data_IF_201660920196
#
_entry.id   IF_201660920196
#
_cell.length_a   1.000
_cell.length_b   1.000
_cell.length_c   1.000
_cell.angle_alpha   90.00
_cell.angle_beta   90.00
_cell.angle_gamma   90.00
#
_symmetry.space_group_name_H-M   'P 1'
#
loop_
_entity.id
_entity.type
_entity.pdbx_description
1 polymer ?
#
# COMPACT_ATOMS: atom_id res chain seq x y z
N UNK A 1 -11.36 35.47 3.57
CA UNK A 1 -11.88 34.42 2.13
C UNK A 1 -12.33 33.01 2.78
N UNK A 2 -13.59 33.15 2.64
CA UNK A 2 -14.07 31.86 3.23
C UNK A 2 -13.06 30.64 2.91
N UNK A 3 -12.39 29.62 3.75
CA UNK A 3 -11.89 28.70 3.17
C UNK A 3 -12.59 27.91 2.98
N UNK A 4 -12.72 27.09 1.56
CA UNK A 4 -13.38 26.13 0.79
C UNK A 4 -13.22 24.91 1.71
N UNK A 5 -14.10 24.15 1.68
CA UNK A 5 -14.06 22.99 2.45
C UNK A 5 -14.81 21.60 1.64
N UNK A 6 -14.30 20.50 2.24
CA UNK A 6 -14.86 19.08 1.48
C UNK A 6 -16.71 19.39 1.45
N UNK A 7 -17.20 19.52 2.49
CA UNK A 7 -18.42 20.04 3.02
C UNK A 7 -19.15 20.61 1.51
N UNK A 8 -18.37 22.06 1.28
CA UNK A 8 -18.97 23.34 0.47
C UNK A 8 -19.22 22.04 -1.15
N UNK A 9 -17.92 21.40 -1.20
CA UNK A 9 -17.50 20.57 -2.89
C UNK A 9 -18.82 20.14 -2.47
N UNK A 10 -19.07 19.24 -1.90
CA UNK A 10 -20.40 18.03 -1.99
C UNK A 10 -21.30 18.68 -1.91
N UNK A 11 -21.73 19.86 -1.52
CA UNK A 11 -22.95 20.94 -1.65
C UNK A 11 -23.08 21.09 -3.22
N UNK A 12 -22.19 21.35 -3.64
CA UNK A 12 -21.98 21.53 -5.32
C UNK A 12 -22.54 20.81 -5.84
N UNK A 13 -21.94 19.44 -5.95
CA UNK A 13 -22.10 18.63 -6.57
C UNK A 13 -23.43 17.90 -6.56
N UNK A 14 -24.40 17.91 -5.50
CA UNK A 14 -25.71 17.59 -5.63
C UNK A 14 -26.41 18.67 -6.52
N UNK A 15 -26.36 19.44 -7.13
CA UNK A 15 -26.80 20.10 -8.25
C UNK A 15 -26.90 19.23 -9.54
N UNK A 16 -25.80 18.28 -9.72
CA UNK A 16 -25.30 17.55 -10.78
C UNK A 16 -25.88 16.35 -11.27
N UNK A 17 -26.91 16.13 -12.57
CA UNK A 17 -27.46 15.27 -12.71
C UNK A 17 -26.81 14.25 -13.53
N UNK A 18 -26.64 12.71 -13.29
CA UNK A 18 -26.36 11.99 -14.81
C UNK A 18 -27.31 11.61 -15.84
N UNK A 19 -26.87 10.95 -17.28
CA UNK A 19 -28.17 11.23 -17.99
C UNK A 19 -29.31 9.81 -17.43
N UNK A 20 -29.04 8.97 -17.04
CA UNK A 20 -29.56 8.22 -16.78
C UNK A 20 -30.32 8.06 -15.12
N UNK A 21 -30.78 8.99 -14.63
CA UNK A 21 -31.04 9.28 -13.57
C UNK A 21 -31.64 10.38 -13.05
N UNK A 22 -32.84 11.20 -12.66
CA UNK A 22 -33.33 12.07 -11.99
C UNK A 22 -32.70 12.26 -10.40
N UNK A 23 -31.78 11.70 -10.09
CA UNK A 23 -31.09 11.49 -8.73
C UNK A 23 -29.62 12.65 -8.84
N UNK A 24 -28.96 13.06 -8.19
CA UNK A 24 -27.68 13.42 -8.26
C UNK A 24 -26.49 12.70 -7.84
N UNK A 25 -25.68 13.02 -8.60
CA UNK A 25 -24.45 11.86 -8.62
C UNK A 25 -23.61 11.75 -7.12
N UNK A 26 -24.18 12.51 -6.17
CA UNK A 26 -23.99 12.34 -4.43
C UNK A 26 -24.74 11.69 -4.06
N UNK A 27 -26.49 11.79 -4.38
CA UNK A 27 -27.29 10.75 -3.67
C UNK A 27 -27.37 9.65 -4.52
N UNK A 28 -26.65 9.56 -5.55
CA UNK A 28 -26.72 7.96 -5.98
C UNK A 28 -25.25 7.73 -5.73
N UNK A 29 -24.58 8.23 -4.89
CA UNK A 29 -23.56 7.53 -4.27
C UNK A 29 -22.18 6.97 -5.19
N UNK A 30 -22.15 8.06 -6.12
CA UNK A 30 -21.15 7.89 -7.68
C UNK A 30 -20.12 8.79 -7.06
N UNK A 31 -20.01 9.59 -6.12
CA UNK A 31 -18.48 10.43 -5.75
C UNK A 31 -18.10 9.38 -4.37
N UNK A 32 -16.72 8.74 -5.24
CA UNK A 32 -16.20 7.74 -4.54
C UNK A 32 -14.70 8.61 -4.21
N UNK A 33 -14.79 10.18 -3.98
CA UNK A 33 -13.67 10.59 -3.55
C UNK A 33 -13.67 11.93 -3.68
N UNK A 34 -13.26 12.76 -2.52
CA UNK A 34 -12.96 14.49 -2.80
C UNK A 34 -11.47 14.66 -1.94
N UNK A 35 -10.80 15.28 -3.35
CA UNK A 35 -9.52 15.78 -2.85
C UNK A 35 -9.35 17.32 -2.91
N UNK A 36 -9.12 17.74 -1.42
CA UNK A 36 -8.88 19.80 -1.65
C UNK A 36 -7.64 19.80 -0.88
N UNK A 37 -6.39 20.56 -1.70
CA UNK A 37 -5.46 20.86 -1.63
C UNK A 37 -5.12 22.49 -2.14
N UNK A 38 -4.80 23.36 -0.88
CA UNK A 38 -4.57 24.59 -1.76
C UNK A 38 -5.31 25.28 -3.01
N UNK A 39 -6.43 25.14 -2.72
CA UNK A 39 -7.49 25.67 -3.56
C UNK A 39 -7.63 24.78 -5.02
N UNK A 40 -6.58 24.11 -5.12
CA UNK A 40 -7.55 22.78 -6.21
C UNK A 40 -8.28 21.37 -5.70
N UNK A 41 -8.93 21.36 -6.53
CA UNK A 41 -9.94 20.18 -6.52
C UNK A 41 -9.83 18.93 -7.38
N UNK A 42 -9.93 17.63 -6.76
CA UNK A 42 -10.18 16.83 -7.70
C UNK A 42 -11.00 15.52 -6.92
N UNK A 43 -12.20 15.42 -7.93
CA UNK A 43 -13.05 14.73 -7.75
C UNK A 43 -13.36 13.42 -8.47
N UNK A 44 -13.98 12.65 -7.89
CA UNK A 44 -13.83 10.90 -8.42
C UNK A 44 -15.38 10.22 -8.74
N UNK A 45 -15.74 10.65 -10.12
CA UNK A 45 -17.25 10.18 -10.20
C UNK A 45 -16.64 8.41 -10.38
N UNK A 46 -17.65 7.42 -10.13
CA UNK A 46 -17.89 6.16 -10.46
C UNK A 46 -19.00 6.08 -11.16
N UNK A 47 -18.68 5.29 -12.36
CA UNK A 47 -19.83 4.94 -13.21
C UNK A 47 -19.25 3.08 -14.11
N UNK A 48 -20.03 2.68 -14.55
CA UNK A 48 -19.75 1.35 -15.42
C UNK A 48 -18.98 1.70 -16.70
N UNK A 49 -18.87 0.75 -17.01
CA UNK A 49 -18.09 0.47 -18.38
C UNK A 49 -19.38 1.29 -19.54
N UNK A 50 -20.15 0.39 -19.36
CA UNK A 50 -21.46 0.77 -20.77
C UNK A 50 -21.71 2.30 -20.66
N UNK A 51 -21.78 3.43 -19.46
CA UNK A 51 -21.75 4.49 -19.21
C UNK A 51 -20.63 5.36 -18.99
N UNK A 52 -19.43 4.77 -19.91
CA UNK A 52 -18.19 5.52 -20.00
C UNK A 52 -18.29 6.87 -21.12
N UNK A 53 -18.39 6.68 -22.31
CA UNK A 53 -18.94 8.47 -22.85
C UNK A 53 -19.79 8.84 -22.80
N UNK A 54 -20.85 8.27 -22.59
CA UNK A 54 -22.01 9.03 -22.22
C UNK A 54 -22.06 9.96 -20.41
N UNK A 55 -21.05 9.58 -20.00
CA UNK A 55 -20.96 10.37 -18.52
C UNK A 55 -19.65 11.30 -18.87
N UNK A 56 -19.41 11.88 -19.84
CA UNK A 56 -18.45 12.55 -20.09
C UNK A 56 -18.82 14.12 -20.21
N UNK A 57 -20.41 14.57 -20.75
CA UNK A 57 -21.28 15.50 -20.32
C UNK A 57 -21.08 15.92 -18.76
N UNK A 58 -21.54 14.65 -17.99
CA UNK A 58 -21.57 14.74 -16.29
C UNK A 58 -19.99 15.12 -15.69
N UNK A 59 -19.25 14.65 -15.97
CA UNK A 59 -18.08 15.17 -15.59
C UNK A 59 -17.54 16.18 -16.03
N UNK A 60 -18.09 16.77 -17.13
CA UNK A 60 -17.41 18.51 -17.72
C UNK A 60 -18.05 19.53 -16.82
N UNK A 61 -19.57 19.28 -16.91
CA UNK A 61 -20.51 19.52 -15.87
C UNK A 61 -20.23 20.03 -14.24
N UNK A 62 -19.70 19.10 -13.49
CA UNK A 62 -19.29 18.94 -12.22
C UNK A 62 -17.80 19.42 -12.55
N UNK A 63 -16.83 19.41 -13.27
CA UNK A 63 -15.84 20.17 -13.47
C UNK A 63 -16.22 21.69 -13.76
N UNK A 64 -16.97 22.12 -14.04
CA UNK A 64 -17.13 23.47 -14.17
C UNK A 64 -17.91 24.11 -13.21
N UNK A 65 -18.60 23.37 -12.77
CA UNK A 65 -19.24 23.70 -11.33
C UNK A 65 -18.32 23.79 -10.29
N UNK A 66 -17.63 22.77 -9.78
CA UNK A 66 -16.42 23.11 -8.58
C UNK A 66 -14.86 24.13 -9.42
N UNK A 67 -15.48 24.42 -10.51
CA UNK A 67 -14.32 25.25 -10.82
C UNK A 67 -14.66 26.93 -10.68
N UNK A 68 -16.37 27.31 -10.87
CA UNK A 68 -16.55 28.44 -10.42
C UNK A 68 -16.43 28.66 -8.48
N UNK A 69 -16.32 28.00 -7.91
CA UNK A 69 -16.56 28.24 -6.64
C UNK A 69 -15.33 29.09 -6.21
N UNK A 70 -16.23 29.46 -5.10
CA UNK A 70 -14.69 30.80 -4.36
C UNK A 70 -13.50 30.37 -3.95
N UNK A 71 -12.52 30.76 -4.50
CA UNK A 71 -11.21 30.31 -3.57
C UNK A 71 -10.37 28.52 -4.26
N UNK A 72 -10.88 28.15 -5.47
CA UNK A 72 -10.59 27.25 -6.90
C UNK A 72 -9.78 27.84 -7.49
N UNK A 73 -8.16 27.16 -7.80
CA UNK A 73 -7.60 27.74 -8.59
C UNK A 73 -7.41 26.57 -9.77
N UNK A 74 -7.76 25.44 -9.48
CA UNK A 74 -8.15 24.26 -10.60
C UNK A 74 -9.23 23.29 -9.65
N UNK A 75 -9.89 22.69 -10.70
CA UNK A 75 -11.09 21.88 -10.78
C UNK A 75 -10.53 20.24 -11.68
N UNK A 76 -10.26 19.44 -11.17
CA UNK A 76 -10.63 17.88 -12.17
C UNK A 76 -11.46 17.29 -11.82
N UNK A 77 -11.98 16.32 -12.71
CA UNK A 77 -13.08 15.77 -12.39
C UNK A 77 -12.84 14.56 -12.92
N UNK A 78 -12.64 13.06 -12.69
CA UNK A 78 -12.09 11.91 -13.51
C UNK A 78 -13.51 10.56 -12.81
N UNK A 79 -14.30 10.62 -14.28
CA UNK A 79 -14.77 9.08 -14.67
C UNK A 79 -13.89 7.84 -14.46
N UNK A 80 -13.99 6.80 -13.22
CA UNK A 80 -13.56 5.74 -13.09
C UNK A 80 -14.68 4.67 -13.03
N UNK A 81 -14.57 3.50 -14.32
CA UNK A 81 -15.19 2.56 -14.19
C UNK A 81 -14.49 1.35 -13.50
N UNK A 82 -15.38 0.98 -12.46
CA UNK A 82 -14.86 -0.41 -12.02
C UNK A 82 -14.65 -1.56 -12.99
N UNK A 83 -13.56 -2.26 -13.19
CA UNK A 83 -14.40 -3.98 -13.96
C UNK A 83 -15.46 -4.42 -12.49
N UNK A 84 -16.32 -4.44 -12.80
CA UNK A 84 -17.20 -5.73 -12.04
C UNK A 84 -16.12 -7.02 -12.27
N UNK A 85 -15.45 -7.39 -10.93
CA UNK A 85 -15.25 -8.73 -11.04
C UNK A 85 -16.00 -9.67 -11.69
N UNK A 86 -15.40 -10.62 -12.73
CA UNK A 86 -16.55 -11.47 -14.19
C UNK A 86 -17.48 -11.94 -13.05
N UNK A 87 -18.47 -11.68 -12.85
CA UNK A 87 -19.68 -11.69 -12.11
C UNK A 87 -20.06 -13.62 -12.37
N UNK A 88 -19.95 -13.95 -11.14
CA UNK A 88 -20.43 -15.54 -11.08
C UNK A 88 -21.47 -15.81 -11.81
N UNK A 89 -21.37 -16.61 -13.00
CA UNK A 89 -22.41 -17.71 -13.75
C UNK A 89 -22.74 -18.00 -12.59
N UNK A 90 -24.08 -18.09 -12.33
CA UNK A 90 -24.62 -19.09 -11.38
C UNK A 90 -24.83 -20.29 -11.64
N UNK A 91 -23.78 -20.91 -12.02
CA UNK A 91 -23.43 -22.39 -12.58
C UNK A 91 -22.06 -22.71 -12.92
N UNK A 92 -20.92 -22.82 -11.44
CA UNK A 92 -19.85 -24.12 -11.79
C UNK A 92 -19.39 -23.67 -10.25
N UNK A 93 -19.07 -25.05 -9.92
CA UNK A 93 -19.22 -25.92 -8.64
C UNK A 93 -17.80 -25.19 -8.06
N UNK A 94 -17.73 -25.61 -6.89
CA UNK A 94 -17.01 -25.11 -5.20
C UNK A 94 -15.64 -24.97 -6.58
N UNK A 95 -14.68 -24.29 -5.96
CA UNK A 95 -13.55 -24.17 -6.17
C UNK A 95 -12.91 -23.65 -7.46
N UNK A 96 -12.69 -22.88 -8.01
CA UNK A 96 -11.71 -22.00 -8.85
C UNK A 96 -10.55 -21.32 -7.57
N UNK A 97 -9.42 -22.40 -7.37
CA UNK A 97 -8.43 -21.53 -6.89
C UNK A 97 -7.56 -20.48 -7.62
N UNK A 98 -8.02 -19.36 -7.30
CA UNK A 98 -6.98 -18.25 -7.90
C UNK A 98 -5.23 -19.10 -7.73
N UNK A 99 -4.86 -19.21 -8.93
CA UNK A 99 -3.28 -19.77 -9.09
C UNK A 99 -2.59 -18.87 -7.85
N UNK A 100 -1.24 -19.60 -7.38
CA UNK A 100 -0.64 -18.92 -5.95
C UNK A 100 -0.04 -17.27 -6.96
N UNK A 101 -0.48 -16.32 -6.56
CA UNK A 101 0.58 -15.49 -6.67
C UNK A 101 1.92 -15.60 -6.63
N UNK A 102 2.35 -16.58 -5.97
CA UNK A 102 3.78 -16.69 -5.85
C UNK A 102 4.08 -18.53 -5.62
N UNK A 103 4.22 -19.23 -6.79
CA UNK A 103 3.98 -20.11 -6.41
C UNK A 103 5.22 -21.16 -5.95
N UNK A 104 6.17 -20.68 -6.01
CA UNK A 104 7.76 -21.47 -5.56
C UNK A 104 8.53 -20.54 -4.16
N UNK A 105 7.33 -20.11 -3.73
CA UNK A 105 8.11 -19.63 -2.36
C UNK A 105 7.75 -20.54 -0.75
N UNK A 106 8.30 -20.83 0.07
CA UNK A 106 7.95 -21.29 1.09
C UNK A 106 7.31 -21.09 2.45
N UNK A 107 8.13 -19.35 2.75
CA UNK A 107 7.87 -18.91 3.47
C UNK A 107 7.56 -17.22 3.29
N UNK A 108 6.46 -16.81 3.62
CA UNK A 108 6.66 -15.08 3.21
C UNK A 108 5.66 -14.67 4.35
N UNK A 109 6.52 -13.56 4.70
CA UNK A 109 6.66 -12.82 6.14
C UNK A 109 6.39 -11.08 5.83
N UNK A 110 5.57 -10.86 6.20
CA UNK A 110 5.01 -9.54 5.99
C UNK A 110 5.65 -8.78 7.37
N UNK A 111 6.40 -7.41 6.68
CA UNK A 111 6.99 -6.45 8.00
C UNK A 111 5.82 -5.39 7.91
N UNK A 112 5.55 -5.20 8.77
CA UNK A 112 4.43 -3.89 9.10
C UNK A 112 4.68 -2.79 10.18
N UNK A 113 3.94 -2.17 10.19
CA UNK A 113 3.90 -0.73 11.50
C UNK A 113 2.74 0.06 10.89
N UNK A 114 2.30 -0.07 12.20
CA UNK A 114 1.04 1.35 12.72
C UNK A 114 1.64 2.63 12.07
N UNK A 115 2.51 3.33 11.52
CA UNK A 115 2.82 4.48 11.44
C UNK A 115 4.29 4.36 10.26
N UNK A 116 4.38 5.52 9.57
CA UNK A 116 6.07 5.71 8.79
C UNK A 116 6.82 6.34 10.20
N UNK A 117 8.32 6.07 9.62
CA UNK A 117 9.42 6.69 10.37
C UNK A 117 10.00 5.82 11.25
N UNK A 118 9.09 4.03 11.85
CA UNK A 118 9.39 3.32 12.49
C UNK A 118 10.86 2.40 12.59
N UNK A 119 11.61 2.52 11.16
CA UNK A 119 12.18 1.93 11.03
C UNK A 119 12.15 0.35 10.01
N UNK A 120 10.82 0.61 9.67
CA UNK A 120 9.87 -1.00 9.13
C UNK A 120 11.13 -1.55 7.68
N UNK A 121 11.32 -0.98 7.04
CA UNK A 121 12.41 -1.16 6.00
C UNK A 121 13.60 -1.47 6.39
N UNK A 122 14.24 -0.78 7.22
CA UNK A 122 15.55 -1.26 7.84
C UNK A 122 15.22 -1.98 8.45
N UNK A 123 14.44 -2.86 9.16
CA UNK A 123 14.05 -4.17 10.07
C UNK A 123 13.94 -5.24 8.21
N UNK A 124 13.04 -4.74 7.79
CA UNK A 124 12.91 -6.24 6.32
C UNK A 124 13.97 -6.19 5.90
N UNK A 125 14.68 -5.11 5.34
CA UNK A 125 16.29 -5.20 5.02
C UNK A 125 17.30 -6.56 5.86
N UNK A 126 17.58 -6.25 7.20
CA UNK A 126 18.39 -6.70 8.30
C UNK A 126 17.49 -8.20 7.91
N UNK A 127 16.37 -7.94 8.30
CA UNK A 127 16.02 -9.78 8.65
C UNK A 127 16.44 -10.07 7.56
N UNK A 128 16.30 -9.64 5.61
CA UNK A 128 16.25 -10.41 4.66
C UNK A 128 17.82 -10.86 4.34
N UNK A 129 18.66 -9.88 5.16
CA UNK A 129 20.02 -10.30 5.27
C UNK A 129 20.56 -11.19 5.95
N UNK A 130 19.50 -11.47 7.14
CA UNK A 130 20.24 -12.25 8.24
C UNK A 130 19.93 -13.53 7.93
N UNK A 131 18.21 -13.51 7.01
CA UNK A 131 18.19 -14.97 6.51
C UNK A 131 19.14 -15.74 5.10
N UNK A 132 19.50 -14.70 4.18
CA UNK A 132 20.63 -15.03 3.33
C UNK A 132 21.69 -15.59 3.95
N UNK A 133 22.01 -14.45 5.16
CA UNK A 133 23.36 -15.12 5.93
C UNK A 133 23.63 -16.59 6.86
N UNK A 134 22.13 -17.01 6.79
CA UNK A 134 22.17 -18.30 7.30
C UNK A 134 22.39 -19.66 6.21
N UNK A 135 22.16 -19.10 4.87
CA UNK A 135 21.94 -19.80 3.80
C UNK A 135 20.64 -20.08 3.24
N UNK A 136 19.80 -19.26 3.50
CA UNK A 136 18.10 -19.56 2.92
C UNK A 136 18.02 -18.41 1.54
N UNK A 137 17.81 -19.47 0.21
CA UNK A 137 17.19 -18.73 -0.79
C UNK A 137 16.02 -17.48 -0.22
N UNK A 138 16.65 -16.11 -0.17
CA UNK A 138 15.82 -14.80 0.06
C UNK A 138 15.29 -14.18 -0.79
N UNK A 139 14.02 -13.69 -0.84
CA UNK A 139 13.48 -12.72 -1.51
C UNK A 139 13.58 -11.08 -0.60
N UNK A 140 13.39 -10.09 -1.11
CA UNK A 140 12.94 -9.15 -0.47
C UNK A 140 12.10 -8.24 -1.29
N UNK A 141 10.96 -8.05 -1.38
CA UNK A 141 9.91 -6.93 -1.75
C UNK A 141 9.37 -5.67 -1.16
N UNK A 142 9.99 -4.72 -1.47
CA UNK A 142 9.14 -3.40 -1.23
C UNK A 142 7.94 -3.15 -1.59
N UNK A 143 6.85 -2.79 -1.41
CA UNK A 143 5.44 -2.86 -1.19
C UNK A 143 5.16 -0.84 -0.95
N UNK A 144 6.17 -0.76 -0.37
CA UNK A 144 5.95 0.61 -0.15
C UNK A 144 6.16 2.00 -1.14
N UNK A 145 4.99 2.06 -1.87
CA UNK A 145 4.97 3.09 -2.78
C UNK A 145 5.75 4.48 -2.88
N UNK A 146 5.26 4.91 -1.57
CA UNK A 146 5.33 6.70 -1.55
C UNK A 146 6.87 6.63 -0.76
N UNK A 147 7.40 6.45 -0.42
CA UNK A 147 8.89 6.29 0.18
C UNK A 147 9.63 5.09 0.15
N UNK A 148 9.82 4.51 -1.16
CA UNK A 148 10.60 3.37 -1.66
C UNK A 148 11.80 3.68 -0.65
N UNK A 149 12.17 2.85 0.03
CA UNK A 149 13.94 3.18 0.53
C UNK A 149 14.75 2.19 0.37
N UNK A 150 14.41 0.73 0.18
CA UNK A 150 15.24 -0.39 0.24
C UNK A 150 16.05 -0.50 -1.54
N UNK A 151 15.91 0.33 -2.44
CA UNK A 151 16.69 0.53 -3.74
C UNK A 151 17.94 1.11 -3.08
N UNK A 152 17.64 2.69 -2.64
CA UNK A 152 18.89 3.16 -1.42
C UNK A 152 19.44 2.46 -0.67
N UNK A 153 18.97 1.86 0.27
CA UNK A 153 19.49 0.77 1.74
C UNK A 153 19.96 0.12 0.93
N UNK A 154 19.81 -0.94 -0.22
CA UNK A 154 20.41 -1.94 -0.74
C UNK A 154 21.53 -1.19 -1.85
N UNK A 155 21.89 0.27 -2.20
CA UNK A 155 22.24 1.03 -3.52
C UNK A 155 21.92 0.29 -4.68
N UNK A 156 21.06 -0.45 -4.84
CA UNK A 156 20.11 -0.69 -6.04
C UNK A 156 20.22 0.49 -7.40
N UNK A 157 20.29 0.38 -8.19
CA UNK A 157 20.17 1.31 -9.02
C UNK A 157 19.89 0.94 -10.69
N UNK A 158 19.18 1.49 -11.94
CA UNK A 158 18.29 1.06 -12.30
C UNK A 158 17.33 0.41 -13.01
N UNK A 159 16.88 0.36 -13.85
CA UNK A 159 15.39 -0.77 -14.16
C UNK A 159 15.67 -2.03 -13.86
N UNK A 160 14.82 -2.76 -13.49
CA UNK A 160 15.14 -4.55 -13.38
C UNK A 160 15.40 -4.76 -14.86
N UNK A 161 15.94 -5.51 -15.65
CA UNK A 161 16.17 -6.06 -16.74
C UNK A 161 14.76 -7.16 -17.41
N UNK A 162 13.83 -7.24 -18.23
CA UNK A 162 12.79 -7.47 -18.60
C UNK A 162 13.51 -8.66 -19.27
N UNK A 163 13.08 -9.55 -18.79
CA UNK A 163 13.91 -11.18 -19.75
C UNK A 163 12.78 -11.82 -20.60
N UNK A 164 11.43 -11.44 -20.70
CA UNK A 164 10.41 -11.54 -21.29
C UNK A 164 9.43 -10.31 -21.68
N UNK A 165 8.30 -9.99 -22.62
CA UNK A 165 7.85 -9.89 -22.52
C UNK A 165 6.65 -9.06 -21.40
N UNK A 166 6.49 -10.08 -20.57
CA UNK A 166 5.70 -10.33 -19.21
C UNK A 166 6.79 -10.47 -17.58
N UNK A 167 7.95 -10.70 -17.91
CA UNK A 167 8.59 -10.89 -17.04
C UNK A 167 9.82 -10.43 -17.18
N UNK A 168 10.20 -9.33 -15.59
CA UNK A 168 10.83 -8.90 -14.87
C UNK A 168 11.98 -9.69 -13.57
N UNK A 169 13.51 -9.22 -14.10
CA UNK A 169 14.93 -10.52 -13.11
C UNK A 169 14.27 -9.29 -12.21
N UNK A 170 14.46 -10.20 -10.96
CA UNK A 170 15.09 -9.06 -9.79
C UNK A 170 16.43 -8.63 -9.64
N UNK A 171 16.27 -7.56 -9.54
CA UNK A 171 17.64 -7.57 -8.74
C UNK A 171 18.35 -7.92 -7.73
N UNK A 172 19.65 -8.72 -7.85
CA UNK A 172 20.61 -9.33 -6.99
C UNK A 172 21.62 -8.52 -6.05
N UNK A 173 21.48 -8.68 -4.63
CA UNK A 173 22.84 -7.72 -4.03
C UNK A 173 22.69 -8.43 -2.47
N UNK A 174 24.03 -8.24 -1.90
CA UNK A 174 24.61 -9.22 -0.84
C UNK A 174 23.67 -10.80 -0.10
N UNK A 175 23.50 -11.91 -1.81
CA UNK A 175 22.97 -12.68 -1.52
C UNK A 175 21.44 -13.03 -1.93
N UNK A 176 20.66 -11.57 -1.34
CA UNK A 176 19.10 -11.07 -1.77
C UNK A 176 18.93 -11.10 -3.13
N UNK A 177 17.64 -11.34 -3.40
CA UNK A 177 16.31 -10.88 -4.64
C UNK A 177 15.80 -9.58 -4.64
N UNK A 178 16.15 -8.66 -4.77
CA UNK A 178 15.00 -7.93 -4.34
C UNK A 178 14.47 -7.08 -5.49
N UNK A 179 13.31 -6.58 -5.69
CA UNK A 179 12.22 -5.63 -6.14
C UNK A 179 11.62 -5.00 -5.50
N UNK A 180 11.39 -3.63 -5.89
CA UNK A 180 10.83 -2.37 -5.45
C UNK A 180 10.05 -1.55 -6.66
N UNK A 181 9.43 -0.96 -6.25
CA UNK A 181 8.27 -0.08 -6.76
C UNK A 181 9.35 0.95 -7.31
N UNK A 182 10.19 1.42 -6.33
CA UNK A 182 10.96 2.33 -6.51
C UNK A 182 12.17 2.09 -7.80
N UNK A 183 11.87 1.01 -8.53
CA UNK A 183 12.90 0.86 -9.67
C UNK A 183 11.91 0.75 -11.09
N UNK A 184 10.78 0.59 -10.79
CA UNK A 184 9.35 0.61 -11.77
C UNK A 184 9.55 2.21 -12.24
N UNK A 185 9.57 2.97 -11.29
CA UNK A 185 9.12 4.85 -11.83
C UNK A 185 10.53 5.29 -11.87
N UNK A 186 10.04 6.14 -12.64
CA UNK A 186 11.40 7.31 -13.22
C UNK A 186 11.22 8.32 -11.76
N UNK A 187 12.08 8.95 -11.24
CA UNK A 187 12.04 10.03 -10.70
C UNK A 187 11.86 11.18 -10.78
N UNK A 188 11.67 11.38 -11.87
CA UNK A 188 10.98 13.10 -12.73
C UNK A 188 9.69 13.11 -12.76
N UNK A 189 8.33 11.83 -12.95
CA UNK A 189 7.53 11.85 -12.94
C UNK A 189 6.38 12.03 -11.76
N UNK A 190 5.88 12.63 -11.61
CA UNK A 190 4.49 12.62 -10.67
C UNK A 190 3.55 11.90 -10.79
N UNK A 191 3.30 10.87 -10.63
CA UNK A 191 2.65 9.53 -10.54
C UNK A 191 1.42 9.81 -9.29
N UNK A 192 0.36 10.15 -9.80
CA UNK A 192 -0.70 10.07 -8.48
C UNK A 192 -1.11 8.43 -8.41
N UNK A 193 -0.25 7.49 -7.40
CA UNK A 193 -0.79 6.40 -6.95
C UNK A 193 -1.81 6.20 -6.45
N UNK A 194 -3.11 5.70 -6.69
CA UNK A 194 -4.39 4.88 -6.12
C UNK A 194 -4.20 4.13 -5.61
N UNK A 195 -4.83 3.88 -4.42
CA UNK A 195 -5.02 2.19 -4.06
C UNK A 195 -5.31 1.27 -4.57
N UNK A 196 -5.82 1.27 -5.69
CA UNK A 196 -6.25 0.12 -6.73
C UNK A 196 -4.95 -0.26 -7.62
N UNK A 197 -4.50 0.97 -8.16
CA UNK A 197 -2.80 0.60 -9.01
C UNK A 197 -1.61 0.01 -8.09
N UNK A 198 -1.54 0.84 -6.81
CA UNK A 198 -0.78 0.46 -5.63
C UNK A 198 -0.54 -1.35 -5.18
N UNK A 199 -2.28 -1.64 -5.71
CA UNK A 199 -2.47 -3.03 -5.19
C UNK A 199 -1.82 -3.82 -6.52
N UNK A 200 -2.43 -3.48 -7.67
CA UNK A 200 -2.00 -3.95 -9.39
C UNK A 200 -0.75 -4.21 -9.13
N UNK A 201 -0.12 -2.89 -9.05
CA UNK A 201 1.55 -3.36 -9.05
C UNK A 201 2.29 -4.34 -8.08
N UNK A 202 2.10 -4.07 -6.99
CA UNK A 202 2.25 -5.08 -6.09
C UNK A 202 1.97 -6.58 -6.34
N UNK A 203 0.88 -6.45 -6.65
CA UNK A 203 0.28 -8.31 -7.58
C UNK A 203 1.44 -8.62 -9.10
N UNK A 204 1.50 -8.09 -9.44
CA UNK A 204 2.53 -7.63 -10.62
C UNK A 204 3.89 -8.07 -10.56
N UNK A 205 4.30 -7.21 -9.30
CA UNK A 205 5.70 -7.42 -8.66
C UNK A 205 5.82 -8.66 -8.45
N UNK A 206 4.53 -9.64 -7.49
CA UNK A 206 4.43 -10.66 -6.92
C UNK A 206 4.46 -11.84 -8.08
N UNK A 207 3.55 -12.00 -9.14
CA UNK A 207 3.75 -12.56 -10.19
C UNK A 207 4.82 -12.45 -11.38
N UNK A 208 5.03 -11.46 -11.72
CA UNK A 208 5.30 -11.23 -13.22
C UNK A 208 6.97 -10.97 -12.80
N UNK A 209 7.51 -11.12 -11.33
CA UNK A 209 9.34 -11.18 -11.51
C UNK A 209 9.57 -12.70 -11.21
N UNK A 210 10.73 -13.15 -11.79
CA UNK A 210 11.06 -14.17 -11.68
C UNK A 210 11.70 -14.27 -10.64
N UNK A 211 11.48 -14.46 -9.23
CA UNK A 211 11.98 -15.11 -8.09
C UNK A 211 12.42 -16.45 -7.88
N UNK A 212 12.25 -17.12 -8.64
CA UNK A 212 13.08 -18.59 -8.92
C UNK A 212 12.45 -19.32 -7.54
N UNK A 213 12.75 -20.27 -7.13
CA UNK A 213 12.83 -20.87 -5.81
C UNK A 213 13.10 -20.30 -4.88
N UNK A 214 12.35 -20.30 -3.49
CA UNK A 214 12.74 -19.35 -2.53
C UNK A 214 12.16 -19.64 -1.28
N UNK A 215 12.97 -19.89 -0.38
CA UNK A 215 12.72 -20.35 1.05
C UNK A 215 12.11 -19.52 1.68
N UNK A 216 12.39 -18.06 2.08
CA UNK A 216 11.83 -17.05 2.47
C UNK A 216 11.72 -15.46 1.14
N UNK A 217 10.85 -15.09 1.56
CA UNK A 217 10.46 -13.52 0.95
C UNK A 217 9.93 -12.74 2.29
N UNK A 218 10.45 -11.42 2.39
CA UNK A 218 10.37 -10.42 3.19
C UNK A 218 9.56 -9.61 2.68
N UNK A 219 8.27 -9.33 2.74
CA UNK A 219 7.69 -8.48 2.19
C UNK A 219 8.04 -6.88 3.07
N UNK A 220 7.92 -5.80 2.53
CA UNK A 220 7.83 -4.60 3.28
C UNK A 220 6.62 -3.81 2.87
N UNK A 221 5.81 -3.96 4.09
CA UNK A 221 4.46 -3.62 3.72
C UNK A 221 4.27 -2.16 3.73
N UNK A 222 3.08 -1.25 2.93
CA UNK A 222 3.36 0.27 3.28
C UNK A 222 2.67 0.62 4.83
N UNK A 223 3.14 2.06 5.19
CA UNK A 223 3.10 2.44 6.59
C UNK A 223 1.30 2.27 6.42
N UNK A 224 0.63 1.92 8.16
CA UNK A 224 -0.69 2.38 8.55
C UNK A 224 -0.94 1.12 8.75
N UNK A 225 -2.52 1.22 8.89
CA UNK A 225 -3.44 -0.17 9.01
C UNK A 225 -4.48 0.49 7.15
N UNK A 226 -4.23 0.90 6.40
CA UNK A 226 -4.98 1.27 5.16
C UNK A 226 -5.23 -0.15 4.52
N UNK A 227 -6.01 -0.01 3.36
CA UNK A 227 -7.02 -0.59 2.37
C UNK A 227 -5.48 -1.57 1.63
N UNK A 228 -4.63 -1.15 1.71
CA UNK A 228 -3.48 -1.51 0.76
C UNK A 228 -2.57 -2.69 1.53
N UNK A 229 -2.62 -2.50 2.91
CA UNK A 229 -1.87 -3.77 3.70
C UNK A 229 -3.13 -4.74 4.15
N UNK A 230 -3.96 -4.55 3.95
CA UNK A 230 -5.08 -5.23 4.50
C UNK A 230 -5.50 -6.31 2.98
N UNK A 231 -5.86 -5.67 1.75
CA UNK A 231 -5.57 -6.26 0.60
C UNK A 231 -4.30 -7.29 0.23
N UNK A 232 -3.76 -6.48 0.75
CA UNK A 232 -2.13 -7.31 0.77
C UNK A 232 -2.39 -8.55 1.99
N UNK A 233 -2.55 -8.22 2.49
CA UNK A 233 -2.57 -9.56 3.55
C UNK A 233 -3.69 -10.79 3.05
N UNK A 234 -4.71 -10.40 2.66
CA UNK A 234 -6.02 -11.16 2.28
C UNK A 234 -5.40 -11.58 0.87
N UNK A 235 -5.02 -11.13 -0.07
CA UNK A 235 -4.43 -11.73 -1.55
C UNK A 235 -3.35 -12.61 -1.27
N UNK A 236 -2.55 -12.40 -0.43
CA UNK A 236 -0.90 -13.26 -0.25
C UNK A 236 -0.72 -13.99 0.46
N UNK A 237 -0.48 -15.40 0.60
CA UNK A 237 -0.67 -16.13 1.58
C UNK A 237 0.24 -16.29 2.28
N UNK A 238 0.32 -15.03 3.12
CA UNK A 238 1.48 -14.97 4.39
C UNK A 238 1.46 -16.15 5.34
N UNK A 239 2.85 -16.39 4.97
CA UNK A 239 3.08 -17.40 6.47
C UNK A 239 2.88 -16.26 8.00
N UNK A 240 2.95 -15.80 8.41
CA UNK A 240 3.19 -14.40 9.43
C UNK A 240 3.48 -13.25 9.09
N UNK A 241 3.68 -12.77 10.22
CA UNK A 241 3.70 -10.93 10.25
C UNK A 241 4.54 -10.78 10.99
N UNK A 242 5.20 -9.82 11.07
CA UNK A 242 6.31 -9.05 12.18
C UNK A 242 5.92 -7.62 11.95
N UNK A 243 5.37 -6.88 13.42
CA UNK A 243 5.02 -5.51 13.64
C UNK A 243 6.62 -4.91 14.31
N UNK A 244 6.44 -3.74 13.42
CA UNK A 244 7.44 -3.29 13.81
C UNK A 244 7.31 -1.74 14.62
N UNK A 245 7.93 -1.51 15.37
CA UNK A 245 7.15 -0.41 16.58
C UNK A 245 8.27 0.29 16.92
N UNK A 246 8.29 1.30 17.53
CA UNK A 246 9.30 1.84 18.39
C UNK A 246 8.36 1.89 19.90
N UNK A 247 9.51 2.31 21.35
CA UNK A 247 8.77 2.66 22.48
C UNK A 247 7.45 3.35 22.72
N UNK A 248 7.86 4.50 21.67
CA UNK A 248 6.61 5.56 21.60
C UNK A 248 5.24 5.56 20.90
N UNK A 249 5.37 4.37 19.90
CA UNK A 249 4.22 3.48 19.62
C UNK A 249 3.66 2.35 20.22
N UNK A 250 4.50 1.35 20.58
CA UNK A 250 3.57 0.40 21.56
C UNK A 250 3.31 0.83 22.48
N UNK A 251 3.77 1.81 23.22
CA UNK A 251 2.51 2.06 24.57
C UNK A 251 1.18 2.56 23.61
N UNK A 252 1.35 2.93 22.46
CA UNK A 252 0.10 4.26 22.02
C UNK A 252 -0.52 2.77 21.17
N UNK A 253 -1.73 3.73 20.32
CA UNK A 253 -2.77 2.53 19.44
C UNK A 253 -2.45 1.82 18.49
N UNK A 254 -1.21 2.21 17.81
CA UNK A 254 -1.59 1.60 16.38
C UNK A 254 -0.22 0.79 16.64
N UNK A 255 0.56 -0.17 17.11
CA UNK A 255 1.04 -1.22 16.87
C UNK A 255 -0.21 -2.23 17.79
N UNK A 256 -1.44 -1.84 18.04
CA UNK A 256 -2.15 -3.06 18.53
C UNK A 256 -3.37 -2.67 17.32
N UNK A 257 -3.51 -1.58 17.20
CA UNK A 257 -4.19 -1.38 15.32
C UNK A 257 -3.71 -2.63 14.85
N UNK A 258 -2.43 -2.26 14.16
CA UNK A 258 -1.71 -3.67 13.18
C UNK A 258 -1.62 -4.72 13.40
N UNK A 259 -1.45 -4.85 14.85
CA UNK A 259 -2.00 -6.60 15.33
C UNK A 259 -3.29 -6.83 15.07
N UNK A 260 -4.20 -6.56 15.24
CA UNK A 260 -5.62 -6.29 14.94
C UNK A 260 -6.32 -6.61 13.46
N UNK A 261 -5.37 -5.76 12.84
CA UNK A 261 -5.47 -6.12 11.28
C UNK A 261 -5.26 -7.60 10.63
N UNK A 262 -4.08 -7.59 11.46
CA UNK A 262 -3.75 -9.65 10.76
C UNK A 262 -4.53 -10.36 11.74
N UNK A 263 -4.68 -10.07 12.64
CA UNK A 263 -5.47 -11.30 13.44
C UNK A 263 -6.94 -11.35 12.79
N UNK A 264 -7.69 -10.21 12.23
CA UNK A 264 -8.75 -10.24 11.24
C UNK A 264 -8.40 -10.80 10.17
N UNK A 265 -7.84 -10.87 9.48
CA UNK A 265 -7.39 -11.78 8.09
C UNK A 265 -6.75 -12.83 8.48
N UNK A 266 -6.51 -13.35 9.92
CA UNK A 266 -6.49 -14.76 10.00
C UNK A 266 -4.76 -15.16 10.12
N UNK A 267 -3.83 -13.73 9.73
CA UNK A 267 -2.23 -13.87 9.69
C UNK A 267 -1.46 -13.98 11.21
N UNK A 268 -1.20 -14.70 11.14
CA UNK A 268 -0.17 -14.73 13.09
C UNK A 268 0.64 -14.06 12.57
N UNK A 269 0.65 -13.50 13.88
CA UNK A 269 1.41 -12.27 14.13
C UNK A 269 2.80 -12.99 14.85
N UNK A 270 3.89 -13.11 14.46
CA UNK A 270 5.10 -13.63 14.53
C UNK A 270 5.98 -13.19 15.70
N UNK A 271 5.54 -11.83 16.20
CA UNK A 271 5.97 -11.26 17.40
C UNK A 271 6.24 -9.63 16.65
N UNK A 272 6.72 -8.94 17.79
CA UNK A 272 6.84 -7.26 17.98
C UNK A 272 8.27 -6.85 17.83
N UNK A 273 8.86 -5.84 17.10
CA UNK A 273 10.18 -5.64 17.06
C UNK A 273 10.28 -4.00 17.53
N UNK A 274 10.70 -4.04 18.76
CA UNK A 274 11.13 -2.39 19.09
C UNK A 274 12.13 -2.02 18.71
N UNK A 275 11.91 -0.93 17.75
CA UNK A 275 13.22 -0.44 17.12
C UNK A 275 13.40 0.87 17.43
N UNK A 276 14.71 1.52 17.99
CA UNK A 276 14.86 2.70 18.05
C UNK A 276 15.06 2.94 20.04
N UNK A 277 14.83 1.40 20.48
CA UNK A 277 14.86 1.17 21.75
C UNK A 277 15.85 1.84 22.69
N UNK A 278 16.85 1.93 22.48
CA UNK A 278 18.01 2.58 23.89
C UNK A 278 18.69 2.88 22.63
N UNK A 279 20.14 3.84 22.84
CA UNK A 279 21.33 4.43 22.21
C UNK A 279 22.99 3.42 23.09
N UNK A 280 23.36 3.35 22.49
CA UNK A 280 24.48 2.40 22.54
C UNK A 280 25.24 3.40 22.69
N UNK A 281 26.50 3.93 23.55
CA UNK A 281 27.24 5.61 23.27
C UNK A 281 28.67 4.50 22.84
N UNK A 282 29.08 5.01 21.44
CA UNK A 282 30.62 4.53 21.06
C UNK A 282 31.39 4.57 21.48
N UNK A 283 31.57 5.46 22.37
CA UNK A 283 32.96 6.25 23.17
C UNK A 283 33.05 4.58 24.60
N UNK A 284 31.71 4.55 25.34
CA UNK A 284 31.45 3.50 26.39
C UNK A 284 30.89 2.22 26.19
N UNK A 285 30.13 1.99 25.77
CA UNK A 285 29.37 1.19 25.35
C UNK A 285 27.98 1.58 26.31
N UNK A 286 28.09 2.81 27.13
CA UNK A 286 26.77 2.93 27.57
C UNK A 286 25.43 2.90 27.38
N UNK A 287 24.86 2.33 28.05
CA UNK A 287 22.90 2.47 27.03
C UNK A 287 22.29 3.20 28.22
N UNK A 288 21.56 3.66 26.57
CA UNK A 288 20.70 5.31 27.21
C UNK A 288 19.66 5.00 26.77
N UNK A 289 18.32 4.68 27.39
CA UNK A 289 16.94 4.77 27.09
C UNK A 289 16.52 6.46 26.37
N UNK A 290 16.78 6.91 25.22
CA UNK A 290 16.78 8.42 24.90
C UNK A 290 15.06 8.68 25.48
N UNK A 291 14.02 7.30 24.79
CA UNK A 291 12.67 6.74 24.97
C UNK A 291 12.42 6.35 25.93
N UNK A 292 11.14 5.52 26.15
CA UNK A 292 10.99 4.73 26.97
C UNK A 292 10.91 3.43 26.50
N UNK A 293 11.49 2.36 26.99
CA UNK A 293 11.64 0.67 26.93
C UNK A 293 10.42 -0.22 27.35
N UNK A 294 10.60 -1.12 26.46
CA UNK A 294 10.05 -2.41 26.72
C UNK A 294 8.75 -2.48 26.82
N UNK A 295 8.31 -1.09 26.00
CA UNK A 295 6.56 -1.88 25.53
C UNK A 295 6.02 -3.00 24.45
N UNK A 296 7.16 -3.11 23.20
CA UNK A 296 7.21 -4.46 22.96
C UNK A 296 6.77 -5.37 23.50
N UNK A 297 7.71 -5.77 24.29
CA UNK A 297 8.03 -6.86 25.38
C UNK A 297 6.11 -7.09 26.29
N UNK A 298 5.99 -5.98 26.85
CA UNK A 298 4.70 -5.88 27.54
C UNK A 298 3.45 -6.34 26.48
N UNK A 299 3.25 -5.51 25.33
CA UNK A 299 2.19 -5.81 24.57
C UNK A 299 2.69 -7.04 23.81
N UNK A 300 3.48 -7.72 23.83
CA UNK A 300 3.78 -9.08 22.73
C UNK A 300 3.06 -10.33 24.00
N UNK A 301 3.29 -9.58 25.42
CA UNK A 301 3.03 -10.93 26.66
C UNK A 301 1.67 -10.89 26.92
N UNK A 302 0.82 -10.06 26.16
CA UNK A 302 -0.64 -9.64 26.21
C UNK A 302 -1.22 -10.14 24.66
N UNK A 303 -0.44 -10.77 24.11
CA UNK A 303 -0.96 -11.47 23.11
C UNK A 303 -1.16 -12.70 23.10
#
# INVERSE_FOLDING_TARGET
MADITEETIIEALTAIRPPDSDKDIVSLGMISGVVLRDGNIAVTIEITQEQGNAFEPTRRQAEETLAALPGVLSATVVLTAQRPAQGASPGAGPGQEQAPLIPNVKTIIAIASGKGGVGKSTTAVNLALAFAAKGLKTGLLDSDIYGPSIPRMLGLEGRPEQISETRLAPKEKFGIKAMSMGLLVADDTPMIWRGPMVMSAIEQMLRDVEWGELDVMVIDLPPGTGDAQLTLAQRVPLTGAVIVSTPQDVALSDARKGLNMFRKVEVPVLGIIENMSYFACPHCGERTDIFSHGGAKREAARM
#
